data_IF_100412423135
#
_entry.id   IF_100412423135
#
_cell.length_a   1.000
_cell.length_b   1.000
_cell.length_c   1.000
_cell.angle_alpha   90.00
_cell.angle_beta   90.00
_cell.angle_gamma   90.00
#
_symmetry.space_group_name_H-M   'P 1'
#
loop_
_entity.id
_entity.type
_entity.pdbx_description
1 polymer ?
#
# COMPACT_ATOMS: atom_id res chain seq x y z
N UNK A 1 17.31 21.42 -4.81
CA UNK A 1 15.95 20.57 -4.73
C UNK A 1 14.79 21.55 -4.59
N UNK A 2 14.45 21.28 -5.29
CA UNK A 2 13.01 22.18 -5.44
C UNK A 2 11.59 21.18 -4.89
N UNK A 3 11.43 21.58 -4.04
CA UNK A 3 9.91 20.91 -2.94
C UNK A 3 9.51 21.96 -2.17
N UNK A 4 8.33 21.32 -1.79
CA UNK A 4 7.35 22.66 -0.53
C UNK A 4 7.18 21.85 0.45
N UNK A 5 8.38 22.35 1.04
CA UNK A 5 8.84 21.89 2.53
C UNK A 5 9.83 22.77 3.25
N UNK A 6 9.22 22.66 4.46
CA UNK A 6 10.19 23.77 5.24
C UNK A 6 11.81 23.09 5.78
N UNK A 7 11.68 22.27 6.79
CA UNK A 7 13.13 21.35 6.86
C UNK A 7 12.87 19.93 6.61
N UNK A 8 14.27 19.33 5.83
CA UNK A 8 13.75 17.85 5.67
C UNK A 8 13.09 17.08 6.96
N UNK A 9 13.95 17.37 7.78
CA UNK A 9 13.82 16.78 9.25
C UNK A 9 12.35 16.73 9.73
N UNK A 10 11.56 17.85 9.59
CA UNK A 10 10.34 17.89 10.12
C UNK A 10 9.33 18.09 9.04
N UNK A 11 9.40 17.04 8.15
CA UNK A 11 8.56 16.81 6.59
C UNK A 11 7.95 15.88 6.80
N UNK A 12 7.69 14.70 7.82
CA UNK A 12 6.52 14.27 8.14
C UNK A 12 5.72 14.36 9.31
N UNK A 13 6.08 15.23 10.11
CA UNK A 13 5.86 15.91 11.56
C UNK A 13 4.75 17.13 10.71
N UNK A 14 5.15 17.85 9.92
CA UNK A 14 4.44 19.21 9.65
C UNK A 14 3.06 18.48 8.48
N UNK A 15 3.36 17.44 7.85
CA UNK A 15 2.39 16.65 6.79
C UNK A 15 1.70 15.96 7.55
N UNK A 16 2.10 15.29 8.62
CA UNK A 16 0.95 14.61 9.53
C UNK A 16 0.21 15.44 10.28
N UNK A 17 0.53 17.07 10.18
CA UNK A 17 0.06 17.99 11.01
C UNK A 17 -1.33 18.78 10.23
N UNK A 18 -0.68 18.68 8.87
CA UNK A 18 -1.39 19.53 7.79
C UNK A 18 -2.41 18.31 7.37
N UNK A 19 -2.33 17.13 7.19
CA UNK A 19 -3.59 16.35 7.63
C UNK A 19 -4.43 15.80 8.55
N UNK A 20 -4.10 16.11 9.72
CA UNK A 20 -4.68 16.09 10.15
C UNK A 20 -5.63 17.90 10.54
N UNK A 21 -5.16 18.95 10.16
CA UNK A 21 -5.89 19.80 10.01
C UNK A 21 -7.40 19.91 9.14
N UNK A 22 -6.16 19.57 7.93
CA UNK A 22 -7.46 19.53 6.85
C UNK A 22 -8.70 18.35 6.86
N UNK A 23 -8.29 17.33 7.49
CA UNK A 23 -9.78 16.14 7.93
C UNK A 23 -10.18 15.73 9.15
N UNK A 24 -10.00 17.09 9.83
CA UNK A 24 -10.08 16.96 11.46
C UNK A 24 -11.46 16.46 11.72
N UNK A 25 -12.41 16.36 10.57
CA UNK A 25 -13.68 15.55 11.15
C UNK A 25 -13.62 14.13 10.75
N UNK A 26 -12.53 13.22 9.98
CA UNK A 26 -12.51 12.17 10.41
C UNK A 26 -11.27 10.99 11.28
N UNK A 27 -10.47 12.44 11.11
CA UNK A 27 -8.75 11.53 11.52
C UNK A 27 -8.25 12.58 12.79
N UNK A 28 -7.30 12.05 13.68
CA UNK A 28 -6.80 13.21 14.71
C UNK A 28 -5.22 12.29 14.11
N UNK A 29 -4.70 13.22 15.04
CA UNK A 29 -2.61 12.86 15.37
C UNK A 29 -2.47 12.56 16.56
N UNK A 30 -1.73 11.98 17.24
CA UNK A 30 -1.88 11.21 18.40
C UNK A 30 -0.43 12.23 18.83
N UNK A 31 -0.83 12.95 19.84
CA UNK A 31 0.31 13.89 20.47
C UNK A 31 1.80 13.28 21.09
N UNK A 32 2.17 13.93 20.28
CA UNK A 32 3.61 13.38 20.71
C UNK A 32 4.34 12.07 19.30
N UNK A 33 3.46 11.70 18.80
CA UNK A 33 3.71 10.26 17.95
C UNK A 33 3.03 10.91 16.20
N UNK A 34 3.98 10.17 14.99
CA UNK A 34 3.71 10.07 14.15
C UNK A 34 2.64 9.49 13.92
N UNK A 35 1.64 9.12 14.52
CA UNK A 35 0.46 8.06 14.30
C UNK A 35 -0.58 9.50 13.95
N UNK A 36 -1.58 8.61 12.88
CA UNK A 36 -2.93 8.80 12.49
C UNK A 36 -4.08 8.47 13.00
N UNK A 37 -4.70 8.66 13.85
CA UNK A 37 -5.77 7.71 14.29
C UNK A 37 -7.58 8.34 13.78
N UNK A 38 -8.19 7.06 13.19
CA UNK A 38 -9.89 7.76 12.76
C UNK A 38 -10.76 8.24 14.24
N UNK A 39 -11.66 9.32 14.55
CA UNK A 39 -12.03 10.10 15.36
C UNK A 39 -12.81 9.11 15.74
N UNK A 40 -13.63 8.02 15.09
CA UNK A 40 -14.90 7.49 15.40
C UNK A 40 -14.11 5.99 15.83
N UNK A 41 -14.44 5.79 17.39
CA UNK A 41 -14.01 4.25 18.04
C UNK A 41 -15.25 3.43 17.98
N UNK A 42 -14.96 2.33 17.75
CA UNK A 42 -16.23 0.78 18.12
C UNK A 42 -16.10 0.41 18.90
N UNK A 43 -16.50 0.46 19.92
CA UNK A 43 -16.25 -0.90 21.03
C UNK A 43 -16.54 -1.96 20.69
N UNK A 44 -15.59 -3.27 20.92
CA UNK A 44 -15.55 -4.53 20.45
C UNK A 44 -15.37 -4.54 19.06
N UNK A 45 -15.03 -3.48 18.24
CA UNK A 45 -14.40 -3.76 17.12
C UNK A 45 -12.93 -4.37 17.44
N UNK A 46 -12.19 -5.32 15.97
CA UNK A 46 -11.05 -5.48 15.89
C UNK A 46 -10.54 -4.03 15.16
N UNK A 47 -9.31 -3.38 15.86
CA UNK A 47 -8.71 -2.80 15.59
C UNK A 47 -7.93 -2.87 14.25
N UNK A 48 -7.80 -2.38 12.70
CA UNK A 48 -6.66 -2.59 11.54
C UNK A 48 -6.00 -1.52 11.78
N UNK A 49 -4.69 -1.73 11.55
CA UNK A 49 -3.62 -0.59 11.73
C UNK A 49 -2.22 -1.46 10.85
N UNK A 50 -1.70 -0.65 10.49
CA UNK A 50 -0.64 -0.36 9.46
C UNK A 50 0.43 0.62 9.52
N UNK A 51 1.67 0.80 8.52
CA UNK A 51 2.33 1.53 8.65
C UNK A 51 3.47 1.68 7.74
N UNK A 52 4.50 2.10 8.26
CA UNK A 52 5.86 2.25 7.02
C UNK A 52 6.49 3.30 7.08
N UNK A 53 7.75 3.39 6.45
CA UNK A 53 8.46 4.92 5.76
C UNK A 53 7.34 5.62 5.40
N UNK A 54 7.54 6.78 5.96
CA UNK A 54 7.00 7.68 4.71
C UNK A 54 7.18 8.68 3.25
N UNK A 55 6.64 8.82 2.57
CA UNK A 55 6.87 8.97 1.26
C UNK A 55 5.86 8.28 0.35
N UNK A 56 4.92 7.60 0.91
CA UNK A 56 4.48 6.90 0.11
C UNK A 56 2.88 7.46 0.04
N UNK A 57 2.69 8.39 0.40
CA UNK A 57 1.17 9.43 0.46
C UNK A 57 0.50 9.22 -0.68
N UNK A 58 -1.25 8.66 -0.47
CA UNK A 58 -1.54 8.81 0.51
C UNK A 58 -1.65 7.56 1.65
N UNK A 59 -0.56 6.39 1.40
CA UNK A 59 -0.64 5.25 2.01
C UNK A 59 0.39 5.72 3.18
N UNK A 60 0.37 5.23 5.21
CA UNK A 60 -1.48 4.96 4.97
C UNK A 60 -2.42 5.47 5.74
N UNK A 61 -1.46 6.85 6.01
CA UNK A 61 -2.71 7.75 6.74
C UNK A 61 -3.76 8.26 5.92
N UNK A 62 -3.63 7.58 4.85
CA UNK A 62 -4.98 8.71 3.66
C UNK A 62 -6.24 7.61 3.76
N UNK A 63 -5.98 6.17 4.47
CA UNK A 63 -6.73 5.09 4.64
C UNK A 63 -7.29 5.08 5.89
N UNK A 64 -7.11 6.33 6.60
CA UNK A 64 -7.31 5.86 8.28
C UNK A 64 -8.75 6.39 8.23
N UNK A 65 -10.01 6.03 8.33
CA UNK A 65 -11.38 6.12 9.07
C UNK A 65 -12.10 4.63 8.78
N UNK A 66 -13.25 4.57 8.52
CA UNK A 66 -14.61 3.69 9.16
C UNK A 66 -14.27 2.98 7.59
N UNK A 67 -14.27 1.30 7.91
CA UNK A 67 -14.09 0.50 6.65
C UNK A 67 -12.98 0.23 6.25
N UNK A 68 -12.00 0.91 6.78
CA UNK A 68 -10.19 0.47 6.49
C UNK A 68 -9.46 0.41 7.77
N UNK A 69 -8.53 1.19 7.84
CA UNK A 69 -7.55 1.40 8.73
C UNK A 69 -8.19 2.15 9.93
N UNK A 70 -7.86 1.80 11.43
CA UNK A 70 -7.77 2.11 12.62
C UNK A 70 -7.35 3.25 13.28
N UNK A 71 -6.02 2.99 12.56
CA UNK A 71 -4.58 3.72 12.97
C UNK A 71 -3.55 3.61 11.99
N UNK A 72 -2.52 4.49 11.38
CA UNK A 72 -1.53 4.36 10.47
C UNK A 72 -0.34 5.27 11.72
N UNK A 73 0.55 4.16 11.03
CA UNK A 73 2.03 4.77 11.88
C UNK A 73 3.14 5.33 10.75
N UNK A 74 3.36 6.31 10.61
CA UNK A 74 4.67 6.78 9.85
C UNK A 74 5.68 7.01 10.51
N UNK A 75 7.14 6.27 9.83
CA UNK A 75 7.91 6.01 9.77
C UNK A 75 9.15 7.27 9.45
N UNK A 76 10.13 8.20 9.26
CA UNK A 76 10.96 8.96 9.06
C UNK A 76 11.04 8.30 7.20
N UNK A 77 11.48 9.27 6.08
CA UNK A 77 11.15 9.15 5.05
C UNK A 77 11.79 7.70 4.33
N UNK A 78 10.51 6.67 4.10
CA UNK A 78 11.57 5.41 3.51
C UNK A 78 12.06 4.47 4.45
N UNK A 79 11.43 4.79 5.70
CA UNK A 79 12.34 3.72 7.20
C UNK A 79 11.11 4.01 7.75
N UNK A 80 10.94 1.91 8.68
CA UNK A 80 10.45 2.07 9.42
C UNK A 80 10.27 2.66 10.73
N UNK A 81 8.75 2.78 11.29
CA UNK A 81 8.28 3.33 12.59
C UNK A 81 9.57 2.12 13.29
N UNK A 82 9.50 2.90 15.07
CA UNK A 82 10.11 2.35 16.02
C UNK A 82 9.25 1.68 16.27
N UNK A 83 9.24 0.63 17.17
CA UNK A 83 8.51 -0.46 17.90
C UNK A 83 7.59 0.12 18.79
N UNK A 84 7.71 1.02 19.58
CA UNK A 84 7.39 2.09 20.36
C UNK A 84 6.15 2.71 20.08
N UNK A 85 6.38 3.69 19.06
CA UNK A 85 5.42 4.44 18.18
C UNK A 85 3.91 2.83 17.48
N UNK A 86 4.59 1.87 16.93
CA UNK A 86 4.01 1.12 16.69
C UNK A 86 2.90 0.57 17.73
N UNK A 87 3.54 0.06 18.99
CA UNK A 87 3.12 -0.47 20.36
C UNK A 87 2.14 0.97 20.36
N UNK A 88 2.05 2.12 20.41
CA UNK A 88 1.12 3.37 20.53
C UNK A 88 0.35 3.00 20.40
N UNK A 89 0.04 3.01 18.72
CA UNK A 89 -1.05 3.03 17.61
C UNK A 89 -1.57 1.48 18.15
N UNK A 90 -0.73 0.34 18.22
CA UNK A 90 -1.97 -0.85 18.99
C UNK A 90 -2.79 -0.08 19.73
N UNK A 91 -2.40 0.50 21.09
CA UNK A 91 -3.14 1.47 22.25
C UNK A 91 -3.96 2.00 21.56
N UNK A 92 -4.16 2.57 20.89
CA UNK A 92 -5.40 3.26 20.31
C UNK A 92 -6.10 2.91 19.74
N UNK A 93 -5.71 1.69 18.91
CA UNK A 93 -6.30 0.87 17.81
C UNK A 93 -7.56 -0.10 18.58
N UNK A 94 -6.88 -0.57 19.77
CA UNK A 94 -7.59 -1.13 20.36
C UNK A 94 -8.99 -1.07 20.81
N UNK A 95 -9.77 -1.72 20.93
CA UNK A 95 -11.39 -1.13 21.65
C UNK A 95 -11.71 -2.65 22.50
N UNK A 96 -10.59 -3.66 22.84
CA UNK A 96 -11.16 -4.66 23.33
C UNK A 96 -11.59 -5.43 22.41
N UNK A 97 -11.02 -6.01 21.65
CA UNK A 97 -11.27 -6.95 20.36
C UNK A 97 -10.12 -7.87 19.81
N UNK A 98 -9.38 -6.78 20.38
CA UNK A 98 -7.91 -6.97 19.76
C UNK A 98 -7.45 -5.86 18.76
N UNK A 99 -5.80 -6.00 17.65
CA UNK A 99 -5.78 -5.19 16.75
C UNK A 99 -4.89 -6.26 16.25
N UNK A 100 -5.43 -5.80 14.63
CA UNK A 100 -5.00 -6.80 13.53
C UNK A 100 -3.96 -6.07 12.67
N UNK A 101 -2.35 -6.12 12.54
CA UNK A 101 -1.77 -5.45 12.00
C UNK A 101 -1.82 -5.97 10.31
N UNK A 102 -1.13 -4.72 9.27
CA UNK A 102 -1.34 -5.51 8.40
C UNK A 102 0.37 -4.96 7.68
N UNK A 103 0.94 -5.38 7.42
CA UNK A 103 2.31 -5.47 7.73
C UNK A 103 3.32 -5.16 6.00
N UNK A 104 4.13 -4.66 5.50
CA UNK A 104 4.13 -4.85 4.03
C UNK A 104 5.84 -5.89 4.22
N UNK A 105 6.15 -6.43 3.47
CA UNK A 105 7.09 -7.37 3.69
C UNK A 105 8.98 -6.24 3.17
N UNK A 106 9.17 -5.74 4.17
CA UNK A 106 10.87 -5.28 4.19
C UNK A 106 11.03 -5.74 5.87
N UNK A 107 12.25 -5.81 5.59
CA UNK A 107 12.81 -6.68 6.71
C UNK A 107 12.79 -5.65 8.39
N UNK A 108 12.98 -4.09 8.22
CA UNK A 108 12.68 -3.03 9.34
C UNK A 108 11.50 -3.26 9.82
N UNK A 109 10.31 -3.41 8.51
CA UNK A 109 8.95 -3.26 9.27
C UNK A 109 8.40 -4.76 9.87
N UNK A 110 8.79 -5.74 8.97
CA UNK A 110 8.69 -6.81 9.80
C UNK A 110 9.15 -7.00 11.70
N UNK A 111 10.83 -6.71 11.86
CA UNK A 111 11.08 -6.76 13.02
C UNK A 111 10.73 -5.77 13.77
N UNK A 112 10.14 -4.51 13.78
CA UNK A 112 10.19 -3.42 14.26
C UNK A 112 8.30 -3.75 14.59
N UNK A 113 7.38 -4.30 13.86
CA UNK A 113 6.55 -4.66 14.19
C UNK A 113 5.51 -6.35 14.77
N UNK A 114 6.92 -6.89 14.56
CA UNK A 114 6.79 -8.19 15.99
C UNK A 114 7.23 -8.02 17.45
N UNK A 115 8.30 -7.46 17.04
CA UNK A 115 8.97 -6.33 18.75
C UNK A 115 7.43 -5.62 18.87
N UNK A 116 6.59 -4.59 18.34
CA UNK A 116 5.41 -3.93 19.28
C UNK A 116 4.31 -4.97 18.92
N UNK A 117 4.66 -6.00 18.45
CA UNK A 117 3.23 -7.38 18.91
C UNK A 117 3.73 -7.96 20.38
N UNK A 118 5.25 -8.18 20.52
CA UNK A 118 5.24 -8.86 21.71
C UNK A 118 4.91 -7.44 22.95
N UNK A 119 5.35 -6.83 22.79
CA UNK A 119 5.33 -5.60 23.72
C UNK A 119 3.53 -5.32 24.17
N UNK A 120 2.83 -5.47 23.43
CA UNK A 120 1.34 -5.23 23.25
C UNK A 120 0.73 -6.86 24.20
N UNK A 121 1.21 -7.71 23.26
CA UNK A 121 1.09 -8.70 24.50
C UNK A 121 1.16 -9.62 25.95
N UNK A 122 2.58 -8.49 26.06
CA UNK A 122 2.94 -8.29 27.51
C UNK A 122 1.74 -7.08 27.89
N UNK A 123 1.06 -6.62 27.66
CA UNK A 123 -0.17 -5.26 28.15
C UNK A 123 -1.11 -5.99 28.19
N UNK A 124 -1.21 -7.11 27.51
CA UNK A 124 -2.73 -7.84 27.50
C UNK A 124 -3.71 -7.53 26.36
N UNK A 125 -3.06 -7.44 25.46
CA UNK A 125 -3.97 -6.91 23.94
C UNK A 125 -3.53 -7.66 22.93
N UNK A 126 -4.31 -8.26 22.61
CA UNK A 126 -4.39 -9.98 21.19
C UNK A 126 -4.19 -9.17 20.14
N UNK A 127 -2.86 -9.71 19.75
CA UNK A 127 -2.46 -8.88 18.25
C UNK A 127 -2.09 -10.14 17.49
N UNK A 128 -2.89 -9.84 15.99
CA UNK A 128 -2.26 -10.94 15.23
C UNK A 128 -2.14 -10.23 14.07
N UNK A 129 -1.56 -10.34 12.86
CA UNK A 129 -0.65 -10.08 11.78
C UNK A 129 -0.95 -10.59 10.30
N UNK A 130 -0.43 -9.97 9.27
CA UNK A 130 -0.50 -10.72 8.17
C UNK A 130 0.95 -9.77 7.46
N UNK A 131 1.53 -10.40 6.76
CA UNK A 131 2.75 -9.96 5.83
C UNK A 131 2.59 -10.10 4.52
N UNK A 132 2.23 -8.60 3.68
CA UNK A 132 1.84 -8.52 1.90
C UNK A 132 2.91 -8.52 1.84
N UNK A 133 3.61 -9.18 0.59
CA UNK A 133 4.48 -9.56 -0.42
C UNK A 133 4.11 -10.02 -2.18
N UNK A 134 3.35 -9.09 -2.10
CA UNK A 134 2.76 -8.85 -3.58
C UNK A 134 3.56 -7.95 -4.83
N UNK A 135 4.85 -8.15 -4.49
CA UNK A 135 5.68 -7.51 -6.16
C UNK A 135 6.29 -9.19 -6.61
N UNK A 136 5.43 -9.03 -7.86
CA UNK A 136 6.44 -10.37 -8.48
C UNK A 136 7.52 -9.91 -9.33
N UNK A 137 7.93 -9.06 -9.29
CA UNK A 137 8.75 -8.36 -10.13
C UNK A 137 10.10 -8.88 -9.90
N UNK A 138 10.55 -9.11 -8.44
CA UNK A 138 11.85 -10.21 -7.94
C UNK A 138 11.42 -11.20 -6.90
N UNK A 139 12.19 -11.84 -6.78
CA UNK A 139 11.98 -13.12 -5.91
C UNK A 139 12.83 -12.53 -4.10
N UNK A 140 13.62 -11.69 -4.51
CA UNK A 140 14.34 -11.29 -3.37
C UNK A 140 14.82 -9.86 -3.68
N UNK A 141 14.67 -8.96 -2.68
CA UNK A 141 15.05 -7.63 -2.99
C UNK A 141 16.55 -7.65 -2.11
N UNK A 142 17.30 -5.71 -1.90
CA UNK A 142 18.14 -5.68 -0.95
C UNK A 142 17.71 -5.50 0.44
N UNK A 143 16.50 -5.42 0.65
CA UNK A 143 15.71 -4.90 1.98
C UNK A 143 14.72 -6.13 2.33
N UNK A 144 14.43 -7.38 2.16
CA UNK A 144 13.70 -8.34 1.92
C UNK A 144 14.05 -9.35 1.60
N UNK A 145 13.07 -10.86 2.75
CA UNK A 145 13.63 -11.81 2.32
C UNK A 145 12.17 -11.79 1.46
N UNK A 146 12.48 -12.87 0.23
CA UNK A 146 10.79 -12.82 -1.00
C UNK A 146 10.50 -11.44 -1.18
N UNK A 147 9.72 -11.71 -1.84
CA UNK A 147 9.20 -10.70 -2.72
C UNK A 147 8.45 -9.65 -1.78
N UNK A 148 8.53 -8.35 -1.96
CA UNK A 148 8.23 -6.82 -1.65
C UNK A 148 6.72 -6.47 -1.30
N UNK A 149 6.77 -6.16 -0.25
CA UNK A 149 5.06 -5.10 0.25
C UNK A 149 4.89 -4.12 -0.56
N UNK A 150 3.88 -3.80 -1.79
CA UNK A 150 3.46 -2.68 -2.78
C UNK A 150 2.33 -2.76 -2.51
N UNK A 151 1.76 -1.95 -3.95
CA UNK A 151 0.59 -1.11 -3.86
C UNK A 151 -0.46 -2.09 -3.75
N UNK A 152 -0.74 -3.25 -3.89
CA UNK A 152 -1.48 -4.36 -3.35
C UNK A 152 -2.28 -4.57 -2.13
N UNK A 153 -1.10 -3.94 -1.40
CA UNK A 153 -1.46 -3.73 0.09
C UNK A 153 -2.85 -3.05 0.53
N UNK A 154 -3.14 -2.09 0.05
CA UNK A 154 -4.47 -0.99 -0.11
C UNK A 154 -5.33 -2.01 -0.29
N UNK A 155 -5.88 -3.10 -1.19
CA UNK A 155 -6.81 -3.82 -1.47
C UNK A 155 -6.82 -4.89 0.29
N UNK A 156 -5.86 -5.61 0.91
CA UNK A 156 -5.90 -5.58 2.20
C UNK A 156 -6.55 -5.48 3.11
N UNK A 157 -5.98 -3.86 3.08
CA UNK A 157 -6.36 -3.15 4.32
C UNK A 157 -8.37 -2.25 3.92
N UNK A 158 -8.65 -2.78 2.55
CA UNK A 158 -10.01 -1.91 2.61
C UNK A 158 -10.91 -3.46 2.65
N UNK A 159 -10.36 -4.69 2.34
CA UNK A 159 -10.98 -5.88 2.78
C UNK A 159 -11.10 -6.16 4.40
N UNK A 160 -10.08 -5.98 5.04
CA UNK A 160 -9.91 -6.75 6.34
C UNK A 160 -10.40 -5.58 7.14
N UNK A 161 -10.81 -4.06 6.78
CA UNK A 161 -11.30 -2.90 7.43
C UNK A 161 -12.63 -3.40 7.37
N UNK A 162 -13.20 -3.62 6.08
CA UNK A 162 -14.71 -3.84 5.91
C UNK A 162 -14.99 -4.67 7.21
N UNK A 163 -14.14 -6.34 7.04
CA UNK A 163 -14.68 -7.33 8.06
C UNK A 163 -14.86 -7.04 9.44
N UNK A 164 -13.83 -5.99 9.36
CA UNK A 164 -13.49 -5.57 11.20
C UNK A 164 -15.11 -4.61 11.41
N UNK A 165 -15.61 -4.22 10.17
CA UNK A 165 -16.57 -3.19 10.41
C UNK A 165 -17.97 -4.45 10.83
N UNK A 166 -17.64 -4.79 10.24
CA UNK A 166 -19.13 -6.38 9.83
C UNK A 166 -19.15 -7.02 10.93
N UNK A 167 -18.23 -6.81 12.26
CA UNK A 167 -17.66 -7.24 13.49
C UNK A 167 -16.99 -8.67 13.18
N UNK A 168 -16.24 -9.59 12.42
CA UNK A 168 -15.18 -10.61 12.30
C UNK A 168 -14.35 -10.40 13.87
N UNK A 169 -14.01 -11.78 14.22
CA UNK A 169 -13.56 -11.48 15.45
C UNK A 169 -11.79 -11.83 14.96
N UNK A 170 -10.72 -11.51 15.14
CA UNK A 170 -9.39 -11.33 15.26
C UNK A 170 -8.75 -12.51 14.43
N UNK A 171 -9.62 -13.75 14.62
CA UNK A 171 -9.04 -14.90 14.46
C UNK A 171 -9.42 -15.25 12.92
N UNK A 172 -11.08 -15.24 12.42
CA UNK A 172 -11.43 -15.06 11.19
C UNK A 172 -11.06 -13.65 10.49
N UNK A 173 -10.58 -12.62 10.73
CA UNK A 173 -9.34 -11.51 9.76
C UNK A 173 -8.20 -12.04 9.98
N UNK A 174 -7.94 -13.00 10.51
CA UNK A 174 -6.48 -13.30 10.23
C UNK A 174 -6.77 -14.39 8.96
N UNK A 175 -8.04 -15.61 9.00
CA UNK A 175 -7.87 -16.60 8.33
C UNK A 175 -7.85 -16.02 6.74
N UNK A 176 -9.34 -14.57 6.89
CA UNK A 176 -9.40 -14.31 5.62
C UNK A 176 -7.69 -13.31 5.08
N UNK A 177 -7.21 -12.46 5.92
CA UNK A 177 -5.67 -12.11 5.24
C UNK A 177 -5.18 -13.09 4.62
N UNK A 178 -5.10 -14.27 5.32
CA UNK A 178 -3.76 -15.70 4.55
C UNK A 178 -4.63 -16.31 2.97
N UNK A 179 -6.25 -15.68 2.86
CA UNK A 179 -6.64 -16.56 1.46
C UNK A 179 -6.54 -15.22 1.02
N UNK A 180 -6.82 -14.02 1.23
CA UNK A 180 -6.63 -12.95 0.27
C UNK A 180 -5.02 -12.19 0.17
N UNK A 181 -3.89 -13.18 0.38
CA UNK A 181 -3.01 -12.08 0.40
C UNK A 181 -1.82 -12.87 -1.25
N UNK A 182 -2.35 -13.91 -0.78
CA UNK A 182 -2.15 -15.15 -2.01
C UNK A 182 -2.18 -14.95 -3.20
N UNK A 183 -3.40 -14.26 -3.57
CA UNK A 183 -4.25 -13.95 -4.30
C UNK A 183 -3.99 -12.61 -5.05
N UNK A 184 -3.17 -11.50 -4.82
CA UNK A 184 -2.52 -10.63 -4.94
C UNK A 184 -1.33 -10.06 -5.61
N UNK A 185 -0.88 -9.84 -7.01
CA UNK A 185 0.30 -9.43 -7.50
C UNK A 185 0.79 -7.93 -8.31
N UNK A 186 1.56 -7.66 -8.06
CA UNK A 186 2.10 -6.03 -8.10
C UNK A 186 3.20 -5.99 -8.99
N UNK A 187 3.35 -5.53 -10.44
CA UNK A 187 4.77 -4.88 -10.82
C UNK A 187 4.34 -3.75 -11.53
N UNK A 188 5.60 -3.25 -11.14
CA UNK A 188 5.79 -1.57 -11.77
C UNK A 188 7.09 -1.23 -11.89
N UNK A 189 6.78 -0.21 -13.30
CA UNK A 189 7.70 0.65 -13.86
C UNK A 189 8.35 1.77 -13.04
N UNK A 190 10.00 2.23 -13.21
CA UNK A 190 9.74 3.48 -13.45
C UNK A 190 10.50 4.40 -14.67
N UNK A 191 10.34 5.82 -14.68
CA UNK A 191 10.73 6.86 -15.70
C UNK A 191 11.43 7.36 -14.63
N UNK A 192 11.73 7.58 -13.47
CA UNK A 192 13.04 8.50 -12.69
C UNK A 192 12.62 8.06 -11.21
N UNK A 193 14.09 8.13 -10.81
CA UNK A 193 13.83 7.88 -9.43
C UNK A 193 13.32 9.07 -7.78
N UNK A 194 12.87 8.73 -7.32
CA UNK A 194 12.59 9.74 -6.16
C UNK A 194 13.73 10.41 -5.62
N UNK A 195 13.13 12.17 -5.25
CA UNK A 195 13.80 12.73 -4.33
C UNK A 195 13.76 12.44 -2.84
N UNK A 196 14.72 11.83 -1.96
CA UNK A 196 14.05 11.82 -0.82
C UNK A 196 14.71 13.34 -0.16
N UNK A 197 13.80 13.93 0.46
CA UNK A 197 14.17 15.61 0.96
C UNK A 197 15.97 15.66 1.72
N UNK A 198 15.67 14.81 2.57
CA UNK A 198 17.32 14.68 3.43
C UNK A 198 18.41 14.63 2.53
N UNK A 199 18.57 13.80 1.21
CA UNK A 199 19.43 13.36 0.24
C UNK A 199 19.37 14.92 -0.34
N UNK A 200 18.16 15.11 -0.88
CA UNK A 200 18.21 16.25 -2.30
C UNK A 200 18.74 16.20 -3.50
N UNK A 201 18.50 14.89 -3.84
CA UNK A 201 18.69 14.48 -5.43
C UNK A 201 18.29 12.95 -5.14
N UNK A 202 17.74 12.46 -6.57
CA UNK A 202 17.24 11.33 -6.94
C UNK A 202 17.93 9.93 -6.39
N UNK A 203 17.30 9.02 -5.61
CA UNK A 203 17.87 7.85 -5.55
C UNK A 203 18.52 7.11 -6.28
N UNK A 204 18.37 7.07 -7.62
CA UNK A 204 19.10 6.55 -8.71
C UNK A 204 18.45 7.31 -10.32
N UNK A 205 19.20 7.46 -11.06
CA UNK A 205 19.57 8.12 -12.89
C UNK A 205 19.18 7.26 -13.79
N UNK A 206 17.90 7.73 -14.35
CA UNK A 206 17.78 6.98 -15.79
C UNK A 206 18.38 7.86 -16.81
N UNK A 207 18.80 7.39 -17.76
CA UNK A 207 19.10 8.13 -19.02
C UNK A 207 17.87 8.83 -19.22
N UNK A 208 17.82 9.86 -20.50
CA UNK A 208 17.12 10.45 -20.73
C UNK A 208 15.15 9.50 -21.36
N UNK A 209 15.74 8.49 -22.49
CA UNK A 209 14.98 7.42 -23.14
C UNK A 209 14.74 6.27 -22.73
N UNK A 210 15.52 6.03 -20.78
CA UNK A 210 15.30 4.63 -20.29
C UNK A 210 14.31 4.46 -19.18
N UNK A 211 13.99 3.54 -19.07
CA UNK A 211 12.88 3.12 -17.78
C UNK A 211 13.54 1.53 -17.33
N UNK A 212 12.91 1.49 -16.21
CA UNK A 212 13.41 0.20 -15.37
C UNK A 212 12.24 0.12 -15.06
N UNK A 213 12.23 -1.54 -15.81
CA UNK A 213 11.06 -2.40 -14.87
C UNK A 213 11.10 -2.93 -13.59
N UNK A 214 10.17 -3.09 -12.79
CA UNK A 214 10.26 -3.95 -11.34
C UNK A 214 10.74 -2.85 -10.32
N UNK A 215 10.82 -1.84 -10.71
CA UNK A 215 11.34 -0.77 -9.41
C UNK A 215 10.59 -0.87 -8.67
N UNK A 216 11.23 -0.61 -7.16
CA UNK A 216 10.50 -1.15 -5.70
C UNK A 216 10.04 0.48 -5.20
N UNK A 217 9.08 0.23 -4.42
CA UNK A 217 8.52 1.90 -4.02
C UNK A 217 9.87 2.94 -3.31
N UNK A 218 10.64 2.15 -2.60
CA UNK A 218 12.09 2.88 -2.43
C UNK A 218 13.12 3.13 -3.34
N UNK A 219 13.25 2.91 -4.54
CA UNK A 219 14.22 3.14 -5.50
C UNK A 219 14.96 1.73 -5.67
N UNK A 220 14.33 0.46 -5.26
CA UNK A 220 15.39 -0.24 -4.94
C UNK A 220 15.49 -0.93 -6.43
N UNK A 221 16.19 -2.05 -7.01
CA UNK A 221 16.63 -1.84 -8.59
C UNK A 221 15.32 -3.12 -9.10
N UNK A 222 14.87 -2.90 -10.11
CA UNK A 222 14.22 -3.80 -10.92
C UNK A 222 14.74 -4.87 -11.59
N UNK A 223 14.30 -5.70 -12.46
CA UNK A 223 14.66 -6.79 -12.94
C UNK A 223 15.44 -6.25 -14.41
N UNK A 224 15.26 -5.12 -15.16
CA UNK A 224 15.54 -4.93 -16.49
C UNK A 224 15.48 -3.23 -16.65
N UNK A 225 16.20 -2.85 -17.53
CA UNK A 225 16.02 -1.26 -17.93
C UNK A 225 16.20 -1.43 -19.75
N UNK A 226 15.59 -0.75 -20.13
CA UNK A 226 15.40 -0.62 -21.45
C UNK A 226 15.13 0.98 -22.06
N UNK A 227 14.89 1.34 -23.22
CA UNK A 227 14.61 2.37 -23.74
C UNK A 227 12.91 2.61 -23.78
N UNK A 228 12.45 3.97 -23.57
CA UNK A 228 11.48 4.06 -23.28
C UNK A 228 10.40 3.52 -24.64
N UNK A 229 8.93 2.34 -24.65
CA UNK A 229 8.35 2.28 -25.30
C UNK A 229 6.77 2.74 -25.49
N UNK A 230 6.16 2.97 -26.57
CA UNK A 230 4.73 3.17 -26.61
C UNK A 230 4.05 2.36 -25.24
N UNK A 231 3.30 3.42 -24.71
CA UNK A 231 1.99 2.56 -23.63
C UNK A 231 1.67 1.29 -23.67
N UNK A 232 1.29 0.93 -24.93
CA UNK A 232 0.78 -0.50 -25.19
C UNK A 232 1.79 -1.68 -25.34
N UNK A 233 2.97 -1.51 -25.32
CA UNK A 233 4.12 -2.13 -24.80
C UNK A 233 4.48 -2.44 -23.47
N UNK A 234 4.49 -1.19 -22.96
CA UNK A 234 4.12 -1.13 -21.28
C UNK A 234 3.39 -2.15 -20.48
N UNK A 235 1.84 -2.06 -20.57
CA UNK A 235 1.23 -2.64 -20.75
C UNK A 235 1.09 -4.17 -21.00
N UNK A 236 1.40 -4.29 -21.97
CA UNK A 236 1.81 -5.87 -22.43
C UNK A 236 2.94 -6.43 -21.41
N UNK A 237 4.04 -6.19 -21.30
CA UNK A 237 4.80 -6.56 -20.67
C UNK A 237 4.55 -6.38 -19.21
N UNK A 238 4.03 -5.69 -18.83
CA UNK A 238 3.17 -5.79 -17.09
C UNK A 238 2.27 -6.97 -17.14
N UNK A 239 1.18 -6.54 -17.61
CA UNK A 239 -0.06 -7.20 -17.75
C UNK A 239 0.41 -8.62 -17.89
N UNK A 240 1.40 -8.92 -18.97
CA UNK A 240 1.68 -10.73 -19.54
C UNK A 240 2.13 -11.21 -18.25
N UNK A 241 3.40 -10.82 -17.74
CA UNK A 241 3.87 -10.76 -16.44
C UNK A 241 2.60 -11.47 -15.06
N UNK A 242 1.95 -10.58 -14.81
CA UNK A 242 0.95 -10.52 -13.87
C UNK A 242 -0.10 -11.90 -14.14
N UNK A 243 -0.29 -12.24 -15.66
CA UNK A 243 -1.18 -13.22 -16.39
C UNK A 243 -0.68 -14.67 -15.82
N UNK A 244 1.30 -14.50 -16.19
CA UNK A 244 2.00 -15.68 -15.97
C UNK A 244 1.73 -15.91 -14.69
N UNK A 245 1.90 -15.43 -14.12
CA UNK A 245 2.07 -15.44 -12.21
C UNK A 245 1.11 -15.83 -11.61
N UNK A 246 -0.22 -15.77 -12.31
CA UNK A 246 -1.37 -15.85 -11.53
C UNK A 246 -1.73 -17.95 -12.77
N UNK A 247 -0.89 -17.75 -13.73
CA UNK A 247 -1.89 -18.80 -15.01
C UNK A 247 -3.26 -18.65 -15.10
N UNK A 248 -3.45 -17.11 -15.75
CA UNK A 248 -4.36 -16.64 -15.51
C UNK A 248 -5.52 -17.40 -16.81
N UNK A 249 -6.54 -17.58 -16.57
CA UNK A 249 -7.62 -18.49 -17.39
C UNK A 249 -8.43 -17.65 -17.92
N UNK A 250 -9.53 -17.97 -18.75
CA UNK A 250 -10.84 -16.79 -19.82
C UNK A 250 -11.50 -17.20 -18.91
N UNK A 251 -12.43 -16.57 -18.52
CA UNK A 251 -13.49 -16.27 -17.49
C UNK A 251 -13.18 -16.21 -15.81
N UNK A 252 -11.82 -15.99 -15.40
CA UNK A 252 -11.42 -15.60 -14.69
C UNK A 252 -12.08 -14.10 -13.86
N UNK A 253 -12.34 -13.82 -12.28
CA UNK A 253 -12.40 -12.74 -12.10
C UNK A 253 -11.61 -11.91 -11.13
N UNK A 254 -11.31 -10.38 -11.73
CA UNK A 254 -10.23 -9.85 -11.22
C UNK A 254 -10.28 -8.78 -10.84
N UNK A 255 -10.24 -7.98 -9.55
CA UNK A 255 -9.61 -6.67 -9.46
C UNK A 255 -8.62 -6.08 -9.59
N UNK A 256 -8.47 -4.95 -10.27
CA UNK A 256 -7.69 -4.15 -10.96
C UNK A 256 -7.29 -2.72 -10.33
N UNK A 257 -6.09 -2.59 -10.00
CA UNK A 257 -5.66 -1.16 -9.77
C UNK A 257 -4.50 -0.60 -10.06
N UNK A 258 -4.39 0.40 -11.13
CA UNK A 258 -3.62 0.78 -11.48
C UNK A 258 -3.29 2.29 -10.64
N UNK A 259 -1.75 1.89 -10.32
CA UNK A 259 -1.12 2.84 -9.02
C UNK A 259 -0.43 3.79 -9.97
N UNK A 260 -0.38 5.38 -9.57
CA UNK A 260 0.69 6.30 -9.98
C UNK A 260 1.78 6.26 -9.08
N UNK A 261 2.97 6.40 -9.58
CA UNK A 261 3.99 6.61 -8.10
C UNK A 261 4.22 8.44 -7.41
N UNK A 262 3.49 8.93 -8.15
CA UNK A 262 3.65 10.18 -7.06
C UNK A 262 3.65 11.17 -8.54
N UNK A 263 4.09 11.45 -9.47
CA UNK A 263 4.65 12.22 -10.56
C UNK A 263 3.89 11.88 -11.82
N UNK A 264 3.19 10.87 -12.21
CA UNK A 264 3.20 10.78 -13.34
C UNK A 264 1.34 11.38 -13.39
N UNK A 265 1.30 11.72 -14.51
CA UNK A 265 -0.16 12.33 -14.44
C UNK A 265 -1.43 11.72 -14.75
N UNK A 266 -2.16 12.05 -14.59
CA UNK A 266 -4.03 10.82 -14.41
C UNK A 266 -3.75 10.54 -16.25
N UNK A 267 -3.93 12.04 -16.66
CA UNK A 267 -3.61 11.56 -18.37
C UNK A 267 -3.38 10.23 -19.12
N UNK A 268 -2.02 10.19 -18.31
CA UNK A 268 -0.75 8.73 -18.77
C UNK A 268 -1.55 7.85 -17.98
N UNK A 269 -1.65 7.05 -16.70
CA UNK A 269 -2.21 6.43 -16.07
C UNK A 269 -3.89 6.06 -17.45
N UNK A 270 -4.50 6.96 -17.54
CA UNK A 270 -5.63 6.91 -18.09
C UNK A 270 -5.12 6.05 -19.46
N UNK A 271 -4.30 6.74 -20.25
CA UNK A 271 -4.17 6.04 -21.88
C UNK A 271 -3.02 4.62 -21.30
N UNK A 272 -2.69 4.37 -19.86
CA UNK A 272 -2.06 3.32 -20.09
C UNK A 272 -3.19 2.67 -19.67
N UNK A 273 -4.38 2.81 -19.09
CA UNK A 273 -5.50 1.95 -18.52
C UNK A 273 -6.18 1.40 -19.52
N UNK A 274 -6.40 1.80 -20.73
CA UNK A 274 -7.22 1.80 -21.91
C UNK A 274 -5.94 0.93 -22.74
N UNK A 275 -4.55 0.36 -22.87
CA UNK A 275 -4.06 -0.66 -22.99
C UNK A 275 -4.36 -1.83 -22.03
N UNK A 276 -4.38 -1.82 -20.85
CA UNK A 276 -4.39 -2.92 -20.00
C UNK A 276 -5.97 -3.57 -19.89
N UNK A 277 -6.66 -2.35 -20.39
CA UNK A 277 -8.32 -3.07 -20.48
C UNK A 277 -8.34 -3.92 -21.71
N UNK A 278 -7.62 -3.35 -22.74
CA UNK A 278 -8.01 -4.20 -24.36
C UNK A 278 -7.19 -5.76 -23.65
N UNK A 279 -5.97 -5.39 -23.18
CA UNK A 279 -5.09 -6.92 -23.17
C UNK A 279 -5.71 -7.91 -22.17
N UNK A 280 -6.49 -7.31 -21.11
CA UNK A 280 -7.07 -8.42 -19.97
C UNK A 280 -8.53 -8.83 -20.85
N UNK A 281 -9.15 -7.61 -21.54
CA UNK A 281 -10.29 -8.10 -22.65
C UNK A 281 -9.78 -8.97 -23.44
N UNK A 282 -9.18 -9.33 -24.51
CA UNK A 282 -8.32 -10.43 -24.98
C UNK A 282 -7.67 -11.44 -25.11
N UNK A 283 -7.42 -11.72 -23.32
CA UNK A 283 -7.70 -12.68 -22.41
C UNK A 283 -8.35 -13.26 -21.82
N UNK A 284 -10.00 -12.47 -22.33
CA UNK A 284 -11.39 -12.94 -21.68
C UNK A 284 -11.07 -13.34 -20.80
N UNK A 285 -10.81 -12.20 -19.45
CA UNK A 285 -11.07 -12.16 -18.17
C UNK A 285 -12.24 -11.10 -18.04
N UNK A 286 -12.78 -11.44 -16.31
CA UNK A 286 -13.91 -10.25 -16.07
C UNK A 286 -12.59 -9.85 -14.74
N UNK A 287 -12.87 -8.21 -15.87
CA UNK A 287 -12.21 -7.23 -14.51
C UNK A 287 -13.69 -6.68 -13.70
N UNK A 288 -14.04 -7.34 -12.50
CA UNK A 288 -15.27 -7.03 -11.86
C UNK A 288 -15.35 -5.38 -10.95
N UNK A 289 -13.85 -5.11 -10.70
CA UNK A 289 -13.54 -4.10 -9.72
C UNK A 289 -12.28 -3.00 -10.71
N UNK A 290 -12.32 -1.89 -10.53
CA UNK A 290 -10.95 -0.48 -10.73
C UNK A 290 -11.04 0.07 -10.32
N UNK A 291 -10.20 0.28 -9.76
CA UNK A 291 -9.47 1.61 -9.13
C UNK A 291 -8.24 2.34 -9.97
N UNK A 292 -8.40 3.53 -9.96
CA UNK A 292 -6.77 4.07 -10.81
C UNK A 292 -6.82 5.35 -10.33
N UNK A 293 -5.34 5.76 -10.07
CA UNK A 293 -4.75 7.07 -9.37
C UNK A 293 -3.76 6.83 -8.46
N UNK A 294 -3.48 7.66 -7.45
CA UNK A 294 -1.96 7.60 -6.80
C UNK A 294 -2.55 6.91 -5.55
N UNK A 295 -2.10 5.38 -5.25
CA UNK A 295 -3.04 5.56 -3.64
C UNK A 295 -1.33 4.81 -2.81
N UNK A 296 -0.41 4.30 -3.34
CA UNK A 296 0.85 3.88 -2.89
C UNK A 296 2.25 4.35 -3.82
N UNK A 297 2.48 5.67 -3.16
CA UNK A 297 3.45 6.33 -4.22
C UNK A 297 5.03 6.11 -3.76
N UNK A 298 5.76 6.67 -4.27
CA UNK A 298 7.40 6.84 -3.80
C UNK A 298 7.83 8.51 -4.21
N UNK A 299 6.99 9.43 -3.22
CA UNK A 299 7.51 10.64 -3.30
C UNK A 299 6.89 11.24 -5.12
N UNK A 300 7.92 11.99 -5.36
CA UNK A 300 8.05 12.31 -7.17
C UNK A 300 8.57 11.65 -7.83
N UNK A 301 8.82 10.20 -7.60
CA UNK A 301 8.78 9.15 -8.96
C UNK A 301 8.06 9.10 -9.86
N UNK A 302 8.47 9.12 -11.39
CA UNK A 302 7.63 8.96 -12.39
C UNK A 302 7.68 7.76 -12.66
N UNK A 303 6.48 7.16 -12.55
CA UNK A 303 6.14 5.71 -13.06
C UNK A 303 5.20 5.20 -12.96
N UNK A 304 4.32 3.96 -12.67
CA UNK A 304 3.22 3.22 -11.98
C UNK A 304 3.35 2.03 -12.10
N UNK A 305 2.48 1.41 -11.18
CA UNK A 305 2.04 -0.49 -11.27
C UNK A 305 0.73 -0.70 -11.09
N UNK A 306 1.48 -1.73 -11.95
CA UNK A 306 -0.35 -2.56 -12.12
C UNK A 306 -0.64 -3.86 -11.26
N UNK A 307 -1.63 -4.02 -10.59
CA UNK A 307 -1.59 -4.56 -9.10
C UNK A 307 -3.20 -5.24 -9.77
N UNK A 308 -3.05 -6.79 -9.62
CA UNK A 308 -4.33 -7.85 -10.11
C UNK A 308 -4.42 -8.25 -8.56
N UNK A 309 -5.68 -8.46 -8.61
CA UNK A 309 -6.06 -9.61 -7.39
C UNK A 309 -7.61 -10.62 -7.64
N UNK A 310 -6.97 -11.63 -7.38
CA UNK A 310 -8.03 -12.77 -8.39
C UNK A 310 -8.81 -12.53 -7.48
N UNK A 311 -10.15 -12.75 -7.95
CA UNK A 311 -11.25 -12.54 -6.70
C UNK A 311 -11.79 -14.36 -6.59
N UNK A 312 -11.53 -14.70 -5.57
CA UNK A 312 -12.34 -16.20 -5.68
C UNK A 312 -13.09 -16.37 -4.58
N UNK A 313 -13.84 -15.65 -4.01
CA UNK A 313 -14.98 -15.15 -2.88
C UNK A 313 -15.72 -13.78 -3.12
N UNK A 314 -16.85 -14.25 -3.68
CA UNK A 314 -18.04 -13.07 -4.06
C UNK A 314 -17.99 -11.94 -2.58
N UNK A 315 -17.86 -12.22 -1.35
CA UNK A 315 -17.65 -11.43 -0.13
C UNK A 315 -16.28 -10.44 -0.53
N UNK A 316 -15.25 -10.69 -1.04
CA UNK A 316 -13.96 -9.72 -1.36
C UNK A 316 -14.36 -8.69 -2.01
N UNK A 317 -15.14 -8.98 -3.30
CA UNK A 317 -15.94 -8.11 -4.23
C UNK A 317 -16.92 -6.97 -3.66
N UNK A 318 -17.80 -7.44 -2.56
CA UNK A 318 -18.75 -6.82 -1.84
C UNK A 318 -17.69 -5.61 -1.11
N UNK A 319 -16.77 -6.43 -0.40
CA UNK A 319 -15.82 -5.64 0.32
C UNK A 319 -15.00 -4.37 -0.29
N UNK A 320 -14.78 -5.00 -1.26
CA UNK A 320 -14.10 -3.75 -2.10
C UNK A 320 -15.10 -2.44 -2.80
N UNK A 321 -16.45 -2.91 -3.02
CA UNK A 321 -17.32 -2.08 -3.53
C UNK A 321 -17.92 -1.45 -2.43
N UNK A 322 -17.91 -2.00 -0.77
CA UNK A 322 -18.02 -1.30 0.44
C UNK A 322 -18.17 -0.02 0.42
N UNK A 323 -19.09 1.00 0.78
CA UNK A 323 -18.30 2.50 1.09
C UNK A 323 -17.76 2.75 2.24
N UNK A 324 -16.81 3.42 2.28
CA UNK A 324 -15.82 4.02 3.04
C UNK A 324 -15.65 5.28 3.53
N UNK A 325 -15.11 6.24 4.74
CA UNK A 325 -15.23 6.77 5.00
C UNK A 325 -13.73 7.18 5.77
N UNK A 326 -12.91 7.63 4.51
CA UNK A 326 -11.24 7.75 4.59
C UNK A 326 -11.14 8.75 3.58
N UNK A 327 -10.08 9.61 3.24
CA UNK A 327 -9.25 10.78 2.54
C UNK A 327 -8.92 10.02 1.15
N UNK A 328 -8.49 8.78 1.04
CA UNK A 328 -7.65 8.35 0.20
C UNK A 328 -8.82 7.09 -0.53
N UNK A 329 -9.98 6.63 -0.34
CA UNK A 329 -9.95 5.56 -1.27
C UNK A 329 -11.74 6.03 -1.81
#
# INVERSE_FOLDING_TARGET
MKKIINKPENVVTEMLDGLAYVHNDLVHRVEGFDIIVRNEKVSGQVGIISGGGSGHEPAHAGFVGDGMLSAAIAGAVFTSPTPDQILEAIKEADQGAGVFMVVKNYSGDIMNFEMAQELAEMEGIEVASVVVDDDIAVENSLYTQGRRGVAGTIFVHKILGHAAREGKSLAEIKDLADKIVPNIHTIGLALSGATVPEVGKPGFVLAEDEIEYGIGIHGEPGYRKESMQPSRQLAEELTGKLLEAFEAKAGERYALLINGMGATPLMEQYVFANDVASILGDAGLDVAYKKLGNYMTSIDMAGLSLTLMKIEDEAWLEALESPVKTIAW
#
